data_IF_282740727046
#
_entry.id   IF_282740727046
#
_cell.length_a   1.000
_cell.length_b   1.000
_cell.length_c   1.000
_cell.angle_alpha   90.00
_cell.angle_beta   90.00
_cell.angle_gamma   90.00
#
_symmetry.space_group_name_H-M   'P 1'
#
loop_
_entity.id
_entity.type
_entity.pdbx_description
1 polymer ?
#
# COMPACT_ATOMS: atom_id res chain seq x y z
N UNK A 1 -4.59 -5.71 -30.27
CA UNK A 1 -4.97 -6.57 -29.21
C UNK A 1 -4.13 -7.26 -28.38
N UNK A 2 -2.82 -7.69 -28.79
CA UNK A 2 -2.13 -8.50 -28.52
C UNK A 2 -1.26 -7.95 -27.28
N UNK A 3 -1.40 -6.44 -26.32
CA UNK A 3 -0.56 -6.05 -25.32
C UNK A 3 -1.35 -6.15 -24.23
N UNK A 4 -2.69 -6.47 -23.80
CA UNK A 4 -3.58 -6.59 -22.85
C UNK A 4 -3.29 -8.05 -22.39
N UNK A 5 -2.65 -8.80 -22.59
CA UNK A 5 -2.72 -10.54 -22.20
C UNK A 5 -1.49 -10.91 -20.96
N UNK A 6 -0.65 -9.54 -21.53
CA UNK A 6 0.55 -9.75 -20.96
C UNK A 6 0.51 -9.71 -19.07
N UNK A 7 -0.35 -9.00 -19.11
CA UNK A 7 -0.29 -8.01 -17.54
C UNK A 7 -1.61 -8.70 -16.40
N UNK A 8 -2.35 -9.22 -16.78
CA UNK A 8 -3.21 -9.66 -16.05
C UNK A 8 -3.53 -11.09 -15.39
N UNK A 9 -3.18 -11.67 -13.98
CA UNK A 9 -3.36 -12.74 -13.73
C UNK A 9 -4.64 -13.14 -13.56
N UNK A 10 -4.21 -14.62 -13.66
CA UNK A 10 -5.73 -15.90 -13.89
C UNK A 10 -6.71 -15.04 -13.02
N UNK A 11 -6.88 -14.66 -11.57
CA UNK A 11 -7.53 -14.60 -10.58
C UNK A 11 -7.70 -13.02 -11.47
N UNK A 12 -7.61 -12.34 -12.45
CA UNK A 12 -8.15 -10.97 -12.41
C UNK A 12 -9.03 -11.05 -13.55
N UNK A 13 -8.47 -12.10 -14.87
CA UNK A 13 -9.27 -12.34 -16.07
C UNK A 13 -10.97 -12.92 -15.49
N UNK A 14 -10.97 -13.75 -14.28
CA UNK A 14 -12.05 -13.85 -13.42
C UNK A 14 -12.94 -13.00 -12.83
N UNK A 15 -12.08 -12.05 -12.55
CA UNK A 15 -12.77 -10.72 -11.98
C UNK A 15 -13.62 -9.80 -13.11
N UNK A 16 -12.43 -10.14 -14.02
CA UNK A 16 -13.11 -9.05 -15.78
C UNK A 16 -14.13 -9.70 -16.31
N UNK A 17 -14.40 -11.07 -16.16
CA UNK A 17 -15.22 -11.55 -17.00
C UNK A 17 -16.52 -11.65 -16.14
N UNK A 18 -16.59 -11.69 -14.75
CA UNK A 18 -17.49 -11.29 -14.12
C UNK A 18 -17.87 -10.21 -13.62
N UNK A 19 -17.08 -9.02 -14.20
CA UNK A 19 -17.91 -7.81 -14.21
C UNK A 19 -18.25 -7.75 -15.53
N UNK A 20 -17.83 -8.30 -16.68
CA UNK A 20 -18.74 -7.88 -17.99
C UNK A 20 -19.77 -8.52 -17.97
N UNK A 21 -19.68 -9.53 -17.64
CA UNK A 21 -21.27 -10.10 -17.34
C UNK A 21 -21.96 -9.48 -16.61
N UNK A 22 -22.04 -8.93 -15.51
CA UNK A 22 -22.66 -7.93 -14.56
C UNK A 22 -22.86 -5.99 -15.30
N UNK A 23 -22.02 -6.00 -16.22
CA UNK A 23 -22.41 -5.22 -17.06
C UNK A 23 -23.64 -5.10 -18.11
N UNK A 24 -23.54 -6.75 -18.66
CA UNK A 24 -24.32 -7.05 -19.75
C UNK A 24 -25.95 -6.73 -19.32
N UNK A 25 -25.84 -7.80 -17.88
CA UNK A 25 -27.22 -8.03 -17.55
C UNK A 25 -27.68 -6.72 -16.87
N UNK A 26 -27.15 -5.41 -16.51
CA UNK A 26 -27.12 -4.14 -16.01
C UNK A 26 -28.17 -3.42 -17.39
N UNK A 27 -27.21 -3.44 -18.51
CA UNK A 27 -27.71 -2.73 -19.99
C UNK A 27 -29.02 -3.44 -20.46
N UNK A 28 -29.32 -4.80 -19.98
CA UNK A 28 -30.42 -5.85 -20.11
C UNK A 28 -31.60 -5.42 -19.27
N UNK A 29 -31.81 -4.46 -18.36
CA UNK A 29 -32.62 -3.55 -17.75
C UNK A 29 -33.68 -2.99 -17.97
N UNK A 30 -34.82 -3.20 -18.23
CA UNK A 30 -35.70 -2.13 -19.08
C UNK A 30 -35.85 -0.75 -18.20
N UNK A 31 -35.20 0.32 -19.12
CA UNK A 31 -35.37 2.04 -18.53
C UNK A 31 -33.95 2.41 -19.00
N UNK A 32 -33.18 1.43 -19.55
CA UNK A 32 -31.90 2.00 -19.51
C UNK A 32 -31.48 2.17 -21.31
N UNK A 33 -31.61 4.11 -21.26
CA UNK A 33 -31.53 4.29 -22.16
C UNK A 33 -30.18 3.96 -23.07
N UNK A 34 -30.53 3.26 -24.72
CA UNK A 34 -29.26 3.38 -25.50
C UNK A 34 -29.02 4.20 -26.31
N UNK A 35 -28.72 5.66 -25.72
CA UNK A 35 -28.71 6.98 -26.72
C UNK A 35 -26.95 7.42 -26.84
N UNK A 36 -26.41 7.26 -28.57
CA UNK A 36 -25.61 7.49 -28.81
C UNK A 36 -24.42 8.24 -27.61
N UNK A 37 -25.33 9.46 -27.53
CA UNK A 37 -24.47 10.71 -26.75
C UNK A 37 -23.98 10.65 -25.38
N UNK A 38 -24.79 9.12 -24.68
CA UNK A 38 -24.13 8.91 -23.20
C UNK A 38 -22.54 8.92 -23.39
N UNK A 39 -21.75 8.47 -24.55
CA UNK A 39 -20.46 8.11 -24.26
C UNK A 39 -19.52 9.15 -24.01
N UNK A 40 -20.32 10.81 -24.08
CA UNK A 40 -19.34 12.05 -24.47
C UNK A 40 -19.43 12.53 -22.94
N UNK A 41 -20.55 12.66 -22.11
CA UNK A 41 -21.21 13.30 -20.65
C UNK A 41 -20.32 12.41 -19.92
N UNK A 42 -21.04 10.58 -19.42
CA UNK A 42 -20.83 9.70 -18.60
C UNK A 42 -19.84 8.91 -18.41
N UNK A 43 -18.51 8.81 -19.44
CA UNK A 43 -17.84 8.48 -19.58
C UNK A 43 -16.14 8.60 -18.44
N UNK A 44 -16.33 9.52 -18.50
CA UNK A 44 -15.40 9.92 -17.43
C UNK A 44 -15.82 9.91 -15.96
N UNK A 45 -17.49 10.01 -15.59
CA UNK A 45 -18.12 9.58 -14.39
C UNK A 45 -17.72 8.09 -14.62
N UNK A 46 -17.98 7.25 -14.96
CA UNK A 46 -18.14 5.79 -15.07
C UNK A 46 -16.57 5.12 -15.33
N UNK A 47 -15.79 5.64 -15.26
CA UNK A 47 -14.51 5.03 -14.95
C UNK A 47 -14.07 6.05 -14.09
N UNK A 48 -14.37 7.05 -13.38
CA UNK A 48 -14.20 7.39 -12.13
C UNK A 48 -14.82 6.65 -10.96
N UNK A 49 -16.00 6.16 -11.23
CA UNK A 49 -16.78 5.45 -10.55
C UNK A 49 -16.25 4.29 -10.37
N UNK A 50 -15.94 3.39 -11.86
CA UNK A 50 -15.25 2.07 -11.93
C UNK A 50 -14.13 2.39 -11.09
N UNK A 51 -12.75 3.33 -11.03
CA UNK A 51 -11.89 3.46 -10.50
C UNK A 51 -12.05 3.15 -8.65
N UNK A 52 -12.79 3.95 -8.25
CA UNK A 52 -13.25 3.97 -6.73
C UNK A 52 -14.41 3.09 -6.53
N UNK A 53 -14.85 2.53 -7.13
CA UNK A 53 -15.48 0.89 -6.76
C UNK A 53 -14.28 -0.13 -6.77
N UNK A 54 -13.76 0.33 -8.02
CA UNK A 54 -12.29 -1.11 -7.68
C UNK A 54 -11.29 -0.46 -6.40
N UNK A 55 -10.99 0.63 -6.33
CA UNK A 55 -9.91 1.16 -5.13
C UNK A 55 -10.66 1.30 -3.69
N UNK A 56 -12.24 1.17 -3.80
CA UNK A 56 -13.07 1.13 -2.38
C UNK A 56 -13.33 -0.79 -2.19
N UNK A 57 -13.02 -1.45 -3.33
CA UNK A 57 -13.40 -2.80 -2.97
C UNK A 57 -12.03 -3.75 -2.80
N UNK A 58 -11.23 -2.79 -3.35
CA UNK A 58 -10.07 -3.30 -2.74
C UNK A 58 -9.16 -2.86 -1.59
N UNK A 59 -9.85 -3.42 -0.10
CA UNK A 59 -9.15 -3.29 0.85
C UNK A 59 -7.60 -4.21 0.40
N UNK A 60 -7.11 -3.43 0.24
CA UNK A 60 -5.70 -4.73 0.67
C UNK A 60 -5.52 -5.06 1.72
N UNK A 61 -5.98 -6.27 1.67
CA UNK A 61 -5.53 -7.45 2.95
C UNK A 61 -4.75 -7.07 3.86
N UNK A 62 -3.58 -6.50 3.32
CA UNK A 62 -2.62 -5.97 3.82
C UNK A 62 -2.01 -4.88 3.09
N UNK A 63 -1.36 -3.84 4.02
CA UNK A 63 -0.44 -2.73 3.73
C UNK A 63 0.78 -2.51 4.63
N UNK A 64 1.39 -1.30 4.41
CA UNK A 64 2.66 -0.99 5.02
C UNK A 64 2.23 0.17 5.27
N UNK A 65 2.37 0.55 6.77
CA UNK A 65 1.88 2.38 7.24
C UNK A 65 2.93 2.90 7.48
N UNK A 66 3.51 4.19 6.69
CA UNK A 66 4.59 5.05 7.31
C UNK A 66 3.84 6.13 7.78
N UNK A 67 4.65 6.80 9.00
CA UNK A 67 4.21 7.68 9.62
C UNK A 67 5.22 9.02 9.74
N UNK A 68 5.03 10.03 9.45
CA UNK A 68 5.88 11.09 8.84
C UNK A 68 5.40 12.03 10.24
N UNK A 69 6.72 12.93 10.36
CA UNK A 69 6.52 14.00 11.45
C UNK A 69 6.46 15.25 10.81
N UNK A 70 5.25 15.73 10.39
CA UNK A 70 4.81 17.20 9.81
C UNK A 70 5.62 18.19 10.00
N UNK A 71 5.32 18.42 11.33
CA UNK A 71 5.86 19.85 12.18
C UNK A 71 7.77 19.87 11.57
N UNK A 72 8.35 18.59 11.54
CA UNK A 72 9.66 19.22 11.23
C UNK A 72 9.79 20.30 9.63
N UNK A 73 8.82 20.28 8.69
CA UNK A 73 8.47 20.99 7.72
C UNK A 73 10.09 20.63 6.65
N UNK A 74 10.38 19.23 6.58
CA UNK A 74 11.29 18.36 5.52
C UNK A 74 10.87 18.61 4.16
N UNK A 75 11.74 19.37 3.61
CA UNK A 75 11.60 19.14 1.99
C UNK A 75 11.21 17.86 1.47
N UNK A 76 10.34 17.79 0.30
CA UNK A 76 10.18 17.08 -0.43
C UNK A 76 10.52 15.71 -0.54
N UNK A 77 12.00 16.34 -1.16
CA UNK A 77 13.61 15.17 -1.24
C UNK A 77 13.39 14.24 -0.17
N UNK A 78 13.44 14.96 1.18
CA UNK A 78 13.71 14.49 2.37
C UNK A 78 13.29 13.71 3.12
N UNK A 79 11.55 13.55 2.55
CA UNK A 79 10.61 12.87 3.39
C UNK A 79 10.36 11.91 2.30
N UNK A 80 10.90 12.13 1.02
CA UNK A 80 10.46 10.74 0.25
C UNK A 80 11.98 9.56 0.67
N UNK A 81 12.93 10.64 1.10
CA UNK A 81 14.46 9.70 1.61
C UNK A 81 14.31 8.61 2.97
N UNK A 82 13.64 9.76 3.98
CA UNK A 82 12.91 8.73 5.52
C UNK A 82 11.74 7.98 5.06
N UNK A 83 10.94 8.69 4.23
CA UNK A 83 9.72 6.95 3.91
C UNK A 83 10.81 6.19 3.13
N UNK A 84 11.50 6.23 2.06
CA UNK A 84 11.83 5.15 1.82
C UNK A 84 13.21 4.17 3.08
N UNK A 85 13.97 5.25 3.65
CA UNK A 85 14.66 4.06 4.01
C UNK A 85 13.28 3.47 5.79
N UNK A 86 12.49 4.26 5.97
CA UNK A 86 11.47 3.26 6.99
C UNK A 86 11.11 2.26 6.03
N UNK A 87 10.48 2.21 5.15
CA UNK A 87 10.01 0.78 4.17
C UNK A 87 10.89 -0.17 4.14
N UNK A 88 12.08 0.22 3.73
CA UNK A 88 13.10 -1.02 3.23
C UNK A 88 13.74 -2.08 4.81
N UNK A 89 13.88 -0.77 5.51
CA UNK A 89 14.22 -1.06 7.19
C UNK A 89 13.47 -2.52 7.58
N UNK A 90 12.27 -1.82 7.71
CA UNK A 90 10.64 -2.70 8.28
C UNK A 90 10.62 -3.88 7.56
N UNK A 91 10.46 -3.66 6.04
CA UNK A 91 10.42 -5.22 5.41
C UNK A 91 11.17 -5.72 5.69
N UNK A 92 12.36 -5.29 5.34
CA UNK A 92 13.97 -6.53 5.93
C UNK A 92 13.82 -7.15 7.27
N UNK A 93 13.42 -6.23 8.31
CA UNK A 93 13.01 -7.12 9.48
C UNK A 93 11.88 -7.36 9.81
N UNK A 94 10.89 -7.26 8.80
CA UNK A 94 9.91 -8.49 8.76
C UNK A 94 10.31 -9.49 8.23
N UNK A 95 10.98 -9.89 7.61
CA UNK A 95 11.51 -10.98 6.21
C UNK A 95 12.49 -11.58 7.39
N UNK A 96 13.14 -10.75 7.73
CA UNK A 96 14.09 -11.51 8.64
C UNK A 96 13.59 -12.81 10.20
N UNK A 97 12.86 -11.57 11.15
CA UNK A 97 11.83 -11.77 11.84
C UNK A 97 11.44 -13.49 11.70
N UNK A 98 10.81 -13.60 10.01
CA UNK A 98 10.17 -14.55 9.72
C UNK A 98 11.24 -16.07 8.93
N UNK A 99 12.33 -15.36 8.95
CA UNK A 99 13.52 -15.87 8.36
C UNK A 99 13.53 -16.70 6.72
N UNK A 100 12.49 -15.52 6.26
CA UNK A 100 11.94 -15.41 4.65
C UNK A 100 13.27 -14.36 3.71
N UNK A 101 13.97 -14.05 4.19
CA UNK A 101 14.90 -12.86 3.40
C UNK A 101 15.37 -13.96 1.89
N UNK A 102 15.65 -15.35 2.40
CA UNK A 102 16.12 -16.62 1.27
C UNK A 102 15.05 -16.35 0.14
N UNK A 103 13.54 -15.94 0.57
CA UNK A 103 12.26 -16.38 -0.92
C UNK A 103 12.38 -15.24 -1.33
N UNK A 104 13.19 -14.34 -1.24
CA UNK A 104 12.47 -13.06 -2.09
C UNK A 104 13.22 -13.37 -3.20
N UNK A 105 12.41 -13.39 -4.48
CA UNK A 105 12.95 -13.49 -6.19
C UNK A 105 12.57 -12.26 -6.91
N UNK A 106 13.50 -11.68 -7.92
CA UNK A 106 13.60 -11.16 -8.98
C UNK A 106 12.60 -11.48 -10.06
N UNK A 107 12.07 -11.25 -10.89
CA UNK A 107 11.28 -11.30 -12.03
C UNK A 107 11.83 -12.09 -12.91
N UNK A 108 12.03 -13.02 -14.02
CA UNK A 108 12.94 -13.18 -15.14
C UNK A 108 12.96 -11.69 -15.72
N UNK A 109 12.11 -11.10 -15.93
CA UNK A 109 12.15 -9.87 -16.88
C UNK A 109 12.82 -8.65 -16.08
N UNK A 110 13.16 -8.82 -14.71
CA UNK A 110 13.63 -7.88 -13.73
C UNK A 110 13.17 -7.03 -13.42
N UNK A 111 11.46 -6.71 -13.57
CA UNK A 111 11.03 -5.15 -13.65
C UNK A 111 10.67 -5.57 -12.30
N UNK A 112 10.09 -6.57 -11.57
CA UNK A 112 10.11 -6.58 -9.95
C UNK A 112 10.22 -7.81 -9.38
N UNK A 113 9.70 -7.56 -8.17
CA UNK A 113 9.99 -8.08 -6.71
C UNK A 113 9.03 -9.17 -6.39
N UNK A 114 9.15 -10.63 -5.90
CA UNK A 114 8.31 -11.29 -5.29
C UNK A 114 8.67 -11.91 -5.01
N UNK A 115 7.56 -12.47 -3.62
CA UNK A 115 8.28 -13.57 -2.55
C UNK A 115 7.67 -15.10 -2.70
N UNK A 116 8.60 -15.93 -3.31
CA UNK A 116 8.60 -16.92 -3.41
C UNK A 116 7.99 -18.19 -2.00
N UNK A 117 6.93 -18.02 -2.42
CA UNK A 117 5.92 -19.24 -1.11
C UNK A 117 4.71 -20.22 -1.53
N UNK A 118 4.76 -20.58 -0.52
CA UNK A 118 3.53 -21.97 -0.48
C UNK A 118 2.17 -21.42 -1.15
N UNK A 119 1.41 -22.09 -1.65
CA UNK A 119 0.01 -21.32 -2.48
C UNK A 119 -1.24 -20.89 -0.92
N UNK A 120 -0.60 -21.80 -0.03
CA UNK A 120 -1.34 -22.01 1.50
C UNK A 120 -1.01 -20.69 2.37
N UNK A 121 0.40 -20.06 1.66
CA UNK A 121 0.69 -19.14 2.99
C UNK A 121 -0.34 -17.56 2.21
N UNK A 122 -0.83 -17.43 3.46
CA UNK A 122 -1.96 -16.13 3.79
C UNK A 122 -1.50 -15.48 4.73
N UNK A 123 0.00 -14.94 5.17
CA UNK A 123 0.86 -14.37 5.85
C UNK A 123 0.25 -12.88 5.36
N UNK A 124 0.35 -11.97 6.50
CA UNK A 124 0.43 -10.61 6.00
C UNK A 124 1.45 -9.92 5.07
N UNK A 125 2.60 -10.68 5.02
CA UNK A 125 3.55 -10.30 4.13
C UNK A 125 3.66 -10.51 2.81
N UNK A 126 3.15 -12.06 2.52
CA UNK A 126 2.68 -12.97 1.71
C UNK A 126 1.78 -12.00 0.96
N UNK A 127 0.86 -11.68 0.83
CA UNK A 127 -0.60 -11.19 1.11
C UNK A 127 0.09 -9.73 0.43
N UNK A 128 0.74 -9.13 0.86
CA UNK A 128 1.04 -7.68 0.46
C UNK A 128 2.20 -7.53 -0.60
N UNK A 129 3.23 -8.56 -0.76
CA UNK A 129 3.75 -8.98 -2.23
C UNK A 129 2.63 -9.31 -3.08
N UNK A 130 1.95 -10.22 -2.96
CA UNK A 130 0.98 -10.75 -4.16
C UNK A 130 0.47 -9.34 -4.62
N UNK A 131 -0.29 -8.26 -3.44
CA UNK A 131 -1.20 -7.70 -3.63
C UNK A 131 -0.42 -6.32 -4.54
N UNK A 132 0.74 -6.45 -4.95
CA UNK A 132 1.35 -5.02 -5.41
C UNK A 132 2.15 -3.97 -4.22
N UNK A 133 2.03 -4.79 -3.15
CA UNK A 133 3.28 -3.96 -2.37
C UNK A 133 2.60 -2.54 -1.59
N UNK A 134 1.12 -2.65 -1.29
CA UNK A 134 0.46 -0.76 -1.13
C UNK A 134 0.99 -0.60 -0.24
N UNK A 135 1.47 0.52 0.11
CA UNK A 135 1.59 1.51 0.94
C UNK A 135 1.04 2.93 1.28
N UNK A 136 0.78 2.88 2.85
CA UNK A 136 -0.11 4.07 3.05
C UNK A 136 0.60 5.14 3.91
N UNK A 137 0.85 6.58 3.57
CA UNK A 137 1.69 7.82 4.34
C UNK A 137 0.73 8.44 5.11
N UNK A 138 0.96 8.89 6.23
CA UNK A 138 0.19 9.44 7.12
C UNK A 138 1.28 10.35 8.02
N UNK A 139 0.17 11.27 8.50
CA UNK A 139 1.55 12.59 9.75
C UNK A 139 1.48 12.22 11.26
N UNK A 140 2.11 12.88 11.67
CA UNK A 140 1.91 13.08 13.48
C UNK A 140 2.29 14.65 13.56
N UNK A 141 2.16 15.25 14.15
CA UNK A 141 2.39 16.96 14.63
C UNK A 141 3.72 16.74 15.64
N UNK A 142 4.33 15.45 16.21
CA UNK A 142 5.41 16.08 17.40
C UNK A 142 6.37 14.38 17.41
N UNK A 143 6.69 14.49 18.06
CA UNK A 143 8.47 13.54 17.97
C UNK A 143 7.36 12.81 19.30
N UNK A 144 6.86 13.15 20.25
CA UNK A 144 6.21 12.44 21.28
C UNK A 144 5.38 11.58 20.48
N UNK A 145 4.24 12.15 19.90
CA UNK A 145 3.41 11.02 19.17
C UNK A 145 3.94 9.76 17.95
N UNK A 146 5.11 10.01 17.18
CA UNK A 146 5.64 9.04 17.05
C UNK A 146 6.20 8.34 17.27
N UNK A 147 6.95 8.54 18.80
CA UNK A 147 7.42 7.46 19.81
C UNK A 147 6.13 7.11 20.31
N UNK A 148 5.06 7.24 20.63
CA UNK A 148 4.09 6.46 21.22
C UNK A 148 3.79 5.37 20.23
N UNK A 149 3.30 5.61 19.19
CA UNK A 149 2.91 4.86 18.59
C UNK A 149 4.15 3.65 17.79
N UNK A 150 5.22 4.13 17.87
CA UNK A 150 6.47 3.11 17.57
C UNK A 150 6.14 2.27 19.28
N UNK A 151 6.10 2.76 20.42
CA UNK A 151 6.03 1.87 21.50
C UNK A 151 4.60 0.89 21.42
N UNK A 152 3.73 1.61 21.17
CA UNK A 152 2.34 0.39 21.21
C UNK A 152 2.75 -0.56 20.07
N UNK A 153 2.96 0.01 18.90
CA UNK A 153 3.30 -1.53 18.11
C UNK A 153 4.09 -2.22 18.45
N UNK A 154 5.51 -1.83 18.70
CA UNK A 154 5.89 -3.14 19.68
C UNK A 154 5.38 -3.48 20.69
N UNK A 155 4.56 -3.18 21.09
CA UNK A 155 4.10 -3.86 22.33
C UNK A 155 3.20 -4.75 21.88
N UNK A 156 2.19 -4.23 20.47
CA UNK A 156 1.73 -5.61 20.08
C UNK A 156 2.02 -6.95 19.05
N UNK A 157 3.95 -6.25 19.45
CA UNK A 157 4.58 -7.47 18.42
C UNK A 157 4.93 -7.26 17.10
N UNK A 158 4.66 -6.12 16.96
CA UNK A 158 4.65 -5.47 15.50
C UNK A 158 6.26 -4.92 15.11
N UNK A 159 6.82 -5.82 13.94
CA UNK A 159 8.30 -4.66 13.38
C UNK A 159 7.86 -3.08 13.21
N UNK A 160 8.91 -2.34 13.82
CA UNK A 160 8.81 -1.06 13.41
C UNK A 160 9.98 -0.51 13.36
N UNK A 161 10.14 0.20 12.40
CA UNK A 161 11.39 0.93 11.87
C UNK A 161 11.17 2.48 11.93
N UNK A 162 11.67 2.50 13.18
CA UNK A 162 12.06 4.25 13.73
C UNK A 162 13.01 4.66 13.32
N UNK A 163 12.71 5.70 12.48
CA UNK A 163 14.55 6.77 11.67
C UNK A 163 14.38 7.74 12.49
N UNK A 164 16.18 7.77 12.74
CA UNK A 164 17.00 8.61 13.47
C UNK A 164 17.56 9.49 12.57
N UNK A 165 17.07 10.51 11.76
CA UNK A 165 18.28 11.41 10.78
C UNK A 165 19.26 11.75 11.70
N UNK A 166 20.35 11.39 11.31
CA UNK A 166 21.80 11.98 11.84
C UNK A 166 21.98 13.43 11.64
N UNK A 167 21.10 14.37 10.77
CA UNK A 167 20.86 15.81 10.72
C UNK A 167 21.58 16.40 10.05
N UNK A 168 22.71 15.59 9.39
CA UNK A 168 23.55 16.55 8.41
C UNK A 168 22.81 17.65 7.27
N UNK A 169 21.44 17.38 6.85
CA UNK A 169 21.30 17.66 5.35
C UNK A 169 20.06 18.66 6.02
N UNK A 170 18.74 18.71 7.27
CA UNK A 170 18.34 19.89 7.77
C UNK A 170 17.66 19.81 9.09
N UNK A 171 18.64 19.28 9.48
CA UNK A 171 18.39 19.54 11.01
C UNK A 171 19.79 19.89 12.03
N UNK A 172 21.13 20.82 11.16
CA UNK A 172 21.82 21.68 11.85
C UNK A 172 22.78 20.24 12.91
N UNK A 173 23.24 19.47 12.40
CA UNK A 173 23.47 18.13 12.87
C UNK A 173 22.77 17.77 14.39
N UNK A 174 21.45 17.87 14.75
CA UNK A 174 21.00 17.85 15.64
C UNK A 174 20.46 15.95 15.09
N UNK A 175 20.94 14.96 15.48
CA UNK A 175 20.29 14.11 15.18
C UNK A 175 18.50 13.64 15.64
N UNK A 176 17.51 13.52 14.79
CA UNK A 176 16.44 13.80 14.64
C UNK A 176 15.27 12.29 14.78
N UNK A 177 14.59 12.26 15.33
CA UNK A 177 13.60 11.33 14.91
C UNK A 177 12.64 11.73 13.79
N UNK A 178 12.46 11.13 12.59
CA UNK A 178 11.84 11.74 11.53
C UNK A 178 10.29 11.31 10.42
N UNK A 179 10.80 9.67 11.18
CA UNK A 179 9.46 8.88 10.42
C UNK A 179 9.88 7.26 11.32
N UNK A 180 8.63 6.82 11.06
CA UNK A 180 8.62 5.29 10.78
C UNK A 180 7.94 4.39 10.05
N UNK A 181 8.25 3.48 9.88
CA UNK A 181 7.42 2.74 9.36
C UNK A 181 6.75 0.87 9.95
N UNK A 182 5.83 0.44 9.63
CA UNK A 182 5.48 -0.68 10.51
C UNK A 182 6.07 -1.44 9.36
N UNK A 183 6.05 -3.44 9.31
CA UNK A 183 6.12 -4.33 8.71
C UNK A 183 4.94 -4.33 7.93
N UNK A 184 4.55 -4.51 7.00
CA UNK A 184 3.11 -5.03 5.58
C UNK A 184 2.14 -5.66 7.10
N UNK A 185 1.02 -5.30 7.52
CA UNK A 185 0.18 -5.92 8.38
C UNK A 185 -1.08 -5.93 8.08
N UNK A 186 -1.88 -7.10 8.11
CA UNK A 186 -3.00 -7.06 7.33
C UNK A 186 -4.08 -5.56 8.08
N UNK A 187 -5.00 -5.52 7.28
CA UNK A 187 -5.64 -3.55 7.51
C UNK A 187 -6.39 -3.80 8.80
N UNK A 188 -7.00 -5.11 9.56
CA UNK A 188 -7.51 -5.49 10.62
C UNK A 188 -6.37 -5.22 12.05
N UNK A 189 -5.73 -5.93 11.41
CA UNK A 189 -4.29 -5.34 13.03
C UNK A 189 -3.59 -4.08 12.92
N UNK A 190 -3.55 -3.32 11.85
CA UNK A 190 -2.90 -1.88 12.14
C UNK A 190 -3.89 -0.97 12.17
N UNK A 191 -5.11 -1.09 11.61
CA UNK A 191 -6.39 -0.03 11.32
C UNK A 191 -6.67 0.74 12.80
N UNK A 192 -6.71 -0.35 14.30
CA UNK A 192 -7.00 0.02 15.02
C UNK A 192 -5.84 1.18 15.92
N UNK A 193 -4.55 1.41 15.44
CA UNK A 193 -3.50 1.81 15.71
C UNK A 193 -3.45 3.10 14.77
N UNK A 194 -3.92 2.59 13.75
CA UNK A 194 -3.35 4.17 12.14
C UNK A 194 -4.25 4.88 11.68
N UNK A 195 -5.26 3.89 12.05
CA UNK A 195 -6.75 4.49 10.81
C UNK A 195 -6.83 5.83 10.92
N UNK A 196 -7.17 6.25 12.09
CA UNK A 196 -7.08 7.73 12.87
C UNK A 196 -6.23 9.04 12.25
N UNK A 197 -5.19 8.45 11.68
CA UNK A 197 -4.20 9.27 11.62
C UNK A 197 -4.49 10.13 10.05
N UNK A 198 -4.02 11.25 9.91
CA UNK A 198 -4.42 11.88 8.73
C UNK A 198 -3.47 11.54 7.51
N UNK A 199 -4.04 11.51 6.31
CA UNK A 199 -3.06 11.51 5.15
C UNK A 199 -2.00 12.14 4.76
N UNK A 200 -0.80 11.86 4.49
CA UNK A 200 0.22 13.27 4.46
C UNK A 200 -0.02 13.52 2.72
#
# INVERSE_FOLDING_TARGET
MPLFNLLMKQSDYQRFFSLLLVLENLFKLPGVSRDKNWKAANGTLSIQFLERFFMSNSSYKSKQMIIIRRDLKMRKGKIAAQASHACVEATLMALAKEHRLNQVRVADDQNWVYLDHADEDTSAITNWFDAGVAKVCVYVDSEEELLELAAEGKARGFVVALIKDAGFTEFHGEPTFTCLAFEPLAAEDIDPLTGELPLY
#
